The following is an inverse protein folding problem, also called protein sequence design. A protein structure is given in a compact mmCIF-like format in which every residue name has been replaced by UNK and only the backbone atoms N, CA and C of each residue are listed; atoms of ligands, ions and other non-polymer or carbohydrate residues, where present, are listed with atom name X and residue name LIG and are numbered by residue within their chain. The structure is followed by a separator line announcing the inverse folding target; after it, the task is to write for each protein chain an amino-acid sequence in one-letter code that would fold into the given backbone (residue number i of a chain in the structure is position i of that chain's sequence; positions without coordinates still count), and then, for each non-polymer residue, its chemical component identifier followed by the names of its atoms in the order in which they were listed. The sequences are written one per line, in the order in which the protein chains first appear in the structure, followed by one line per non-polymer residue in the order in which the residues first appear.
data_IF_871487955527
#
_entry.id   IF_871487955527
#
_cell.length_a   1.000
_cell.length_b   1.000
_cell.length_c   1.000
_cell.angle_alpha   90.00
_cell.angle_beta   90.00
_cell.angle_gamma   90.00
#
_symmetry.space_group_name_H-M   'P 1'
#
loop_
_entity.id
_entity.type
_entity.pdbx_description
1 polymer ?
#
# COMPACT_ATOMS: atom_id res chain seq x y z
N UNK A 1 -1.90 12.03 0.51
CA UNK A 1 -1.21 11.13 -0.38
C UNK A 1 -2.49 10.12 -1.05
N UNK A 2 -3.32 9.04 -0.01
CA UNK A 2 -4.02 7.83 -0.42
C UNK A 2 -5.36 8.51 -1.28
N UNK A 3 -6.03 9.21 -0.70
CA UNK A 3 -7.05 9.81 -1.87
C UNK A 3 -6.80 10.25 -2.84
N UNK A 4 -5.58 11.32 -3.09
CA UNK A 4 -5.04 10.98 -5.06
C UNK A 4 -4.95 10.25 -5.39
N UNK A 5 -4.37 9.08 -5.21
CA UNK A 5 -4.68 8.00 -5.71
C UNK A 5 -5.52 7.38 -6.56
N UNK A 6 -6.63 7.50 -6.00
CA UNK A 6 -8.15 6.64 -5.75
C UNK A 6 -8.71 7.83 -6.88
N UNK A 7 -8.13 9.23 -6.76
CA UNK A 7 -8.74 9.98 -7.86
C UNK A 7 -8.35 10.05 -9.37
N UNK A 8 -7.00 8.87 -9.46
CA UNK A 8 -6.46 8.62 -10.75
C UNK A 8 -6.40 7.75 -11.31
N UNK A 9 -6.66 6.61 -10.44
CA UNK A 9 -6.40 5.41 -10.78
C UNK A 9 -7.53 4.60 -9.80
N UNK A 10 -7.90 2.72 -10.48
CA UNK A 10 -8.81 2.41 -9.77
C UNK A 10 -7.86 1.51 -8.63
N UNK A 11 -8.66 0.73 -7.55
CA UNK A 11 -7.72 0.36 -6.11
C UNK A 11 -7.09 -0.67 -6.54
N UNK A 12 -7.46 -1.52 -7.84
CA UNK A 12 -6.83 -2.93 -8.22
C UNK A 12 -5.38 -2.51 -8.91
N UNK A 13 -4.87 -1.03 -9.41
CA UNK A 13 -3.85 -0.60 -9.38
C UNK A 13 -2.56 0.16 -8.31
N UNK A 14 -3.34 0.15 -7.25
CA UNK A 14 -2.29 0.34 -6.49
C UNK A 14 -2.11 -0.80 -4.95
N UNK A 15 -0.88 -0.75 -5.39
CA UNK A 15 0.32 -1.50 -3.88
C UNK A 15 0.72 -0.32 -3.08
N UNK A 16 1.09 -1.34 -2.21
CA UNK A 16 1.75 -1.07 -1.13
C UNK A 16 3.38 -1.12 -1.28
N UNK A 17 4.32 -0.05 -1.31
CA UNK A 17 5.85 -0.60 -1.59
C UNK A 17 6.47 0.37 0.01
N UNK A 18 7.27 -0.78 0.51
CA UNK A 18 7.64 -0.07 1.69
C UNK A 18 9.26 0.49 1.47
N UNK A 19 9.84 0.06 0.40
CA UNK A 19 10.86 0.31 -0.48
C UNK A 19 12.37 -0.01 0.34
N UNK A 20 12.06 -0.66 1.42
CA UNK A 20 13.00 -0.95 2.68
C UNK A 20 13.91 -2.10 2.29
N UNK A 21 15.23 -1.93 2.24
CA UNK A 21 15.87 -1.07 2.68
C UNK A 21 16.14 -0.16 1.61
N UNK A 22 16.03 1.47 2.04
CA UNK A 22 16.67 2.10 1.07
C UNK A 22 16.98 3.64 2.61
N UNK A 23 18.54 4.17 1.97
CA UNK A 23 19.00 4.93 3.08
C UNK A 23 17.94 6.15 3.73
N UNK A 24 17.80 6.35 5.07
CA UNK A 24 17.18 6.68 5.71
C UNK A 24 15.57 5.63 6.15
N UNK A 25 15.47 4.78 5.78
CA UNK A 25 14.32 3.71 6.30
C UNK A 25 14.76 2.24 7.06
N UNK A 26 14.66 2.29 8.03
CA UNK A 26 14.75 0.92 8.78
C UNK A 26 13.31 0.55 9.03
N UNK A 27 13.57 -0.59 9.53
CA UNK A 27 12.43 -1.96 10.40
C UNK A 27 11.50 -1.31 10.85
N UNK A 28 12.03 0.08 11.22
CA UNK A 28 10.36 0.53 12.45
C UNK A 28 9.64 1.35 11.23
N UNK A 29 9.80 1.85 10.16
CA UNK A 29 9.43 2.61 9.30
C UNK A 29 8.64 1.67 8.71
N UNK A 30 8.90 0.38 8.41
CA UNK A 30 8.10 -0.91 8.34
C UNK A 30 6.40 -0.49 8.70
N UNK A 31 6.26 -1.08 10.23
CA UNK A 31 5.08 -0.65 10.84
C UNK A 31 4.53 0.65 10.76
N UNK A 32 4.88 2.11 10.69
CA UNK A 32 4.24 2.99 10.48
C UNK A 32 3.84 2.97 9.53
N UNK A 33 4.53 2.73 7.97
CA UNK A 33 4.00 2.37 6.83
C UNK A 33 2.69 1.41 6.55
N UNK A 34 3.01 0.59 7.44
CA UNK A 34 1.33 -0.20 7.31
C UNK A 34 0.51 0.49 8.32
N UNK A 35 0.55 0.97 9.43
CA UNK A 35 -0.22 1.39 10.28
C UNK A 35 -0.94 2.87 9.25
N UNK A 36 -0.08 3.59 8.45
CA UNK A 36 -0.96 4.08 7.54
C UNK A 36 -1.76 3.91 6.77
N UNK A 37 -1.54 2.50 6.35
CA UNK A 37 -2.64 2.06 5.33
C UNK A 37 -3.48 1.31 5.86
N UNK A 38 -3.55 1.10 7.45
CA UNK A 38 -4.72 0.53 8.31
C UNK A 38 -5.87 2.00 8.63
N UNK A 39 -5.34 2.86 8.61
CA UNK A 39 -5.66 4.20 9.26
C UNK A 39 -6.60 4.69 8.22
N UNK A 40 -6.51 4.43 7.00
CA UNK A 40 -6.60 5.03 5.84
C UNK A 40 -8.29 5.11 5.60
N UNK A 41 -9.07 6.39 4.97
CA UNK A 41 -10.50 6.52 4.79
C UNK A 41 -10.73 6.02 3.97
N UNK A 42 -10.80 4.48 3.73
CA UNK A 42 -11.02 3.45 2.68
C UNK A 42 -11.48 2.25 3.26
N UNK A 43 -12.35 1.12 2.18
CA UNK A 43 -13.43 0.19 2.56
C UNK A 43 -11.82 -0.99 3.20
N UNK A 44 -12.33 -1.76 3.54
CA UNK A 44 -11.88 -3.05 3.93
C UNK A 44 -11.01 -3.55 2.22
N UNK A 45 -11.74 -3.17 1.81
CA UNK A 45 -11.59 -4.06 0.22
C UNK A 45 -10.15 -3.70 -0.43
N UNK A 46 -10.60 -2.28 -0.68
CA UNK A 46 -9.07 -1.25 -0.87
C UNK A 46 -7.84 -1.69 -0.15
N UNK A 47 -7.82 -1.73 1.41
CA UNK A 47 -7.01 -1.78 2.04
C UNK A 47 -6.28 -3.13 1.58
N UNK A 48 -7.22 -4.10 1.67
CA UNK A 48 -6.44 -5.45 1.18
C UNK A 48 -6.44 -5.35 -0.05
N UNK A 49 -6.79 -5.02 -1.27
CA UNK A 49 -6.00 -5.09 -2.81
C UNK A 49 -4.96 -4.48 -2.40
N UNK A 50 -4.41 -3.05 -1.84
CA UNK A 50 -2.98 -2.71 -1.86
C UNK A 50 -2.41 -3.06 -1.05
N UNK A 51 -2.50 -4.26 0.08
CA UNK A 51 -1.74 -4.47 1.10
C UNK A 51 -1.21 -6.30 0.41
N UNK A 52 -1.84 -6.54 -0.61
CA UNK A 52 -1.32 -7.26 -1.53
C UNK A 52 -1.72 -8.29 -2.64
N UNK A 53 -3.03 -8.03 -2.75
CA UNK A 53 -3.99 -8.53 -3.78
C UNK A 53 -3.81 -8.17 -5.00
N UNK A 54 -3.45 -6.68 -5.18
CA UNK A 54 -2.83 -6.00 -6.29
C UNK A 54 -1.67 -6.84 -7.19
N UNK A 55 -0.41 -6.97 -5.76
CA UNK A 55 0.45 -7.52 -6.12
C UNK A 55 1.26 -8.58 -6.49
N UNK A 56 0.30 -9.53 -5.99
CA UNK A 56 0.21 -11.56 -6.56
C UNK A 56 -0.58 -10.95 -7.33
N UNK A 57 -1.32 -10.54 -8.27
CA UNK A 57 -1.79 -10.63 -9.36
C UNK A 57 -0.98 -10.28 -10.58
N UNK A 58 -0.29 -8.73 -9.89
CA UNK A 58 0.72 -8.31 -10.85
C UNK A 58 2.03 -9.43 -11.28
N UNK A 59 2.20 -9.75 -10.22
CA UNK A 59 3.54 -10.50 -9.96
C UNK A 59 3.64 -12.23 -10.09
N UNK A 60 2.28 -12.49 -9.77
CA UNK A 60 2.19 -13.99 -10.24
C UNK A 60 2.35 -14.95 -9.31
N UNK A 61 2.28 -14.44 -8.04
CA UNK A 61 2.56 -15.22 -6.62
C UNK A 61 1.21 -15.63 -5.60
#
# INVERSE_FOLDING_TARGET
AMAAAFNITTPDRIMFGSDYPLECKTAANLTESLEMIRQAPCSVAEKTAMLGKTAAGLFGL
#
